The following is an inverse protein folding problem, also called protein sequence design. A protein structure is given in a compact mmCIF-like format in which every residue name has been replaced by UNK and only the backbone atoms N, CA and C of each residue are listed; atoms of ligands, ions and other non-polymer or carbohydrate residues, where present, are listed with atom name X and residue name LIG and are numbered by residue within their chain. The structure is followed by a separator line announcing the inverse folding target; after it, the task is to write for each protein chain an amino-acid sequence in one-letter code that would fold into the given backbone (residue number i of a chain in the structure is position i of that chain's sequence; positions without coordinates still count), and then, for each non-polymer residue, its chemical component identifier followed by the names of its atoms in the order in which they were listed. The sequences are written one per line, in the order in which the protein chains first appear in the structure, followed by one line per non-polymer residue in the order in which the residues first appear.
data_IF_729707593185
#
_entry.id   IF_729707593185
#
_cell.length_a   1.000
_cell.length_b   1.000
_cell.length_c   1.000
_cell.angle_alpha   90.00
_cell.angle_beta   90.00
_cell.angle_gamma   90.00
#
_symmetry.space_group_name_H-M   'P 1'
#
loop_
_entity.id
_entity.type
_entity.pdbx_description
1 polymer ?
#
# COMPACT_ATOMS: atom_id res chain seq x y z
N UNK A 1 -10.18 -4.29 0.98
CA UNK A 1 -9.98 -3.36 1.69
C UNK A 1 -8.06 -3.03 1.80
N UNK A 2 -7.29 -3.53 1.51
CA UNK A 2 -5.86 -3.37 1.43
C UNK A 2 -5.74 -2.32 -0.09
N UNK A 3 -6.10 -3.08 -0.75
CA UNK A 3 -6.54 -2.27 -2.59
C UNK A 3 -6.95 -0.82 -2.28
N UNK A 4 -8.16 -0.71 -1.63
CA UNK A 4 -8.79 0.59 -1.56
C UNK A 4 -7.77 1.47 -0.96
N UNK A 5 -7.20 0.88 0.26
CA UNK A 5 -6.31 1.64 1.19
C UNK A 5 -4.99 2.04 0.24
N UNK A 6 -4.65 1.33 -0.59
CA UNK A 6 -3.37 1.83 -1.13
C UNK A 6 -3.89 2.79 -2.38
N UNK A 7 -4.85 2.66 -2.69
CA UNK A 7 -5.54 3.37 -3.70
C UNK A 7 -5.77 4.73 -3.39
N UNK A 8 -6.61 5.05 -1.83
CA UNK A 8 -6.79 6.01 -1.33
C UNK A 8 -5.44 6.67 -1.40
N UNK A 9 -4.18 6.08 -0.66
CA UNK A 9 -2.87 7.20 -0.41
C UNK A 9 -2.53 7.14 -1.62
N UNK A 10 -2.69 6.82 -2.34
CA UNK A 10 -2.20 7.08 -4.05
C UNK A 10 -2.42 8.52 -4.37
N UNK A 11 -4.46 8.69 -3.95
CA UNK A 11 -4.76 9.63 -4.50
C UNK A 11 -4.71 11.27 -2.97
N UNK A 12 -4.23 10.69 -2.08
CA UNK A 12 -4.06 11.81 -1.22
C UNK A 12 -2.62 12.20 -1.28
N UNK A 13 -1.83 11.29 -1.57
CA UNK A 13 -0.38 11.92 -1.88
C UNK A 13 -0.31 12.58 -3.20
N UNK A 14 -1.25 12.13 -4.45
CA UNK A 14 -1.31 13.09 -5.37
C UNK A 14 -1.82 14.56 -5.24
N UNK A 15 -2.22 14.62 -4.49
CA UNK A 15 -3.52 15.88 -3.87
C UNK A 15 -2.05 17.25 -2.91
N UNK A 16 -1.71 15.90 -1.62
CA UNK A 16 -0.23 17.31 -1.55
C UNK A 16 0.68 17.29 -2.18
N UNK A 17 1.05 16.53 -3.13
CA UNK A 17 2.63 16.94 -4.26
C UNK A 17 1.47 17.93 -5.18
N UNK A 18 0.51 18.28 -5.08
CA UNK A 18 0.03 19.39 -6.15
C UNK A 18 0.26 20.39 -5.17
N UNK A 19 -0.80 20.55 -3.63
CA UNK A 19 -0.54 21.65 -2.44
C UNK A 19 0.79 21.95 -2.69
N UNK A 20 2.20 20.93 -2.52
CA UNK A 20 3.03 21.72 -1.86
C UNK A 20 3.83 22.35 -3.33
N UNK A 21 3.57 21.53 -4.87
CA UNK A 21 3.80 22.30 -5.46
C UNK A 21 3.45 23.70 -5.59
N UNK A 22 1.78 24.03 -5.63
CA UNK A 22 1.89 25.38 -5.80
C UNK A 22 1.86 25.93 -4.78
N UNK A 23 2.47 25.34 -3.57
CA UNK A 23 2.69 26.40 -2.42
C UNK A 23 3.90 26.78 -2.69
N UNK A 24 5.02 26.22 -2.95
CA UNK A 24 6.23 26.45 -3.18
C UNK A 24 7.00 27.51 -4.62
N UNK A 25 5.98 26.97 -5.26
CA UNK A 25 5.91 27.97 -6.67
C UNK A 25 5.44 29.59 -6.42
N UNK A 26 4.37 29.67 -5.48
CA UNK A 26 4.11 30.93 -4.80
C UNK A 26 4.92 31.62 -4.41
N UNK A 27 5.23 30.88 -3.11
CA UNK A 27 6.73 31.50 -2.20
C UNK A 27 8.09 31.83 -2.88
N UNK A 28 8.41 31.27 -4.11
CA UNK A 28 9.67 31.70 -4.93
C UNK A 28 8.97 32.68 -5.36
N UNK A 29 7.95 33.16 -6.38
CA UNK A 29 7.16 34.57 -6.78
C UNK A 29 7.54 34.13 -8.34
N UNK A 30 7.32 32.70 -8.60
CA UNK A 30 7.60 31.92 -9.96
C UNK A 30 6.32 32.75 -11.32
N UNK A 31 6.73 33.44 -11.70
CA UNK A 31 5.00 33.58 -12.81
C UNK A 31 5.10 32.57 -13.65
N UNK A 32 4.67 31.96 -14.12
CA UNK A 32 3.97 31.22 -15.32
C UNK A 32 3.68 32.03 -16.55
N UNK A 33 4.47 31.70 -17.84
CA UNK A 33 4.22 32.87 -18.84
C UNK A 33 4.79 34.16 -18.85
N UNK A 34 5.14 34.71 -17.83
CA UNK A 34 5.96 35.99 -17.19
C UNK A 34 7.38 36.16 -17.48
N UNK A 35 8.11 37.19 -17.41
CA UNK A 35 9.45 37.33 -16.90
C UNK A 35 9.83 36.93 -15.87
N UNK A 36 10.97 36.05 -15.68
CA UNK A 36 11.25 35.87 -14.18
C UNK A 36 12.90 35.48 -14.50
N UNK A 37 13.76 36.26 -12.92
CA UNK A 37 14.59 36.23 -13.17
C UNK A 37 15.53 34.88 -12.89
N UNK A 38 16.76 34.91 -13.63
CA UNK A 38 17.57 33.76 -13.78
C UNK A 38 17.44 33.26 -12.18
N UNK A 39 17.31 33.94 -10.95
CA UNK A 39 17.50 33.30 -9.36
C UNK A 39 16.04 32.49 -9.55
N UNK A 40 15.08 33.29 -9.84
CA UNK A 40 13.99 32.38 -9.93
C UNK A 40 13.90 31.15 -10.49
N UNK A 41 14.33 31.26 -11.64
CA UNK A 41 14.83 29.75 -12.62
C UNK A 41 15.58 28.97 -12.22
N UNK A 42 16.79 29.16 -11.05
CA UNK A 42 17.35 28.51 -10.23
C UNK A 42 16.69 27.58 -9.00
N UNK A 43 16.07 28.75 -8.35
CA UNK A 43 14.85 28.42 -7.58
C UNK A 43 13.78 27.08 -7.60
N UNK A 44 13.67 27.52 -9.13
CA UNK A 44 12.61 26.73 -9.87
C UNK A 44 13.43 25.16 -9.88
N UNK A 45 14.18 24.93 -10.32
CA UNK A 45 14.96 23.17 -10.19
C UNK A 45 15.20 23.19 -9.22
N UNK A 46 15.87 23.95 -8.28
CA UNK A 46 15.39 23.25 -6.66
C UNK A 46 14.04 22.76 -6.20
N UNK A 47 13.07 23.48 -6.76
CA UNK A 47 11.74 23.05 -5.88
C UNK A 47 11.27 21.73 -6.27
N UNK A 48 11.50 21.55 -8.03
CA UNK A 48 11.93 20.16 -9.03
C UNK A 48 12.38 19.22 -8.34
N UNK A 49 13.31 19.06 -7.46
CA UNK A 49 14.56 18.47 -7.19
C UNK A 49 14.08 17.79 -5.56
N UNK A 50 14.31 18.69 -4.84
CA UNK A 50 14.15 18.88 -3.08
C UNK A 50 13.04 18.04 -2.80
N UNK A 51 12.11 18.59 -2.54
CA UNK A 51 10.72 17.72 -2.48
C UNK A 51 10.71 15.95 -2.82
N UNK A 52 11.23 15.49 -4.12
CA UNK A 52 11.37 14.13 -4.45
C UNK A 52 12.60 13.78 -3.08
N UNK A 53 13.58 14.24 -3.51
CA UNK A 53 14.67 13.68 -2.84
C UNK A 53 14.52 13.47 -1.06
N UNK A 54 13.62 14.56 -0.21
CA UNK A 54 13.01 14.53 0.53
C UNK A 54 12.16 13.21 1.37
N UNK A 55 11.10 13.10 0.37
CA UNK A 55 10.20 12.25 0.01
C UNK A 55 10.94 10.82 -0.08
N UNK A 56 11.57 10.53 -0.72
CA UNK A 56 12.72 8.95 -0.90
C UNK A 56 13.31 9.04 -0.04
N UNK A 57 14.04 10.02 0.94
CA UNK A 57 14.94 9.58 2.10
C UNK A 57 14.27 9.27 3.29
N UNK A 58 12.59 10.13 3.20
CA UNK A 58 11.46 9.30 4.01
C UNK A 58 11.52 7.97 4.05
N UNK A 59 11.21 8.19 2.73
CA UNK A 59 10.52 6.51 2.87
C UNK A 59 11.88 5.16 2.97
N UNK A 60 12.93 5.37 2.35
CA UNK A 60 13.88 5.27 2.45
C UNK A 60 14.25 4.70 4.13
N UNK A 61 14.24 5.75 4.53
CA UNK A 61 14.51 5.10 6.64
C UNK A 61 13.26 4.42 6.87
N UNK A 62 12.06 4.55 6.44
CA UNK A 62 10.72 4.08 7.09
C UNK A 62 10.58 2.23 6.65
N UNK A 63 11.92 1.71 5.41
CA UNK A 63 11.87 0.97 4.52
C UNK A 63 13.06 -0.06 5.23
N UNK A 64 13.85 1.14 5.74
CA UNK A 64 15.09 0.25 6.74
C UNK A 64 15.04 -0.31 7.68
N UNK A 65 13.44 -0.13 8.59
CA UNK A 65 13.23 -0.77 9.56
C UNK A 65 12.00 -1.68 9.36
N UNK A 66 12.01 -1.97 8.19
CA UNK A 66 10.45 -2.35 8.01
C UNK A 66 10.59 -4.41 8.73
N UNK A 67 10.02 -4.54 9.41
CA UNK A 67 10.19 -5.76 9.93
C UNK A 67 9.94 -6.87 9.36
N UNK A 68 9.85 -6.72 7.71
CA UNK A 68 8.86 -7.84 7.02
C UNK A 68 10.25 -8.22 6.27
N UNK A 69 11.21 -9.74 7.00
CA UNK A 69 12.02 -10.72 6.41
C UNK A 69 11.61 -11.32 5.95
N UNK A 70 12.40 -12.38 4.94
CA UNK A 70 12.30 -13.98 4.34
C UNK A 70 11.41 -14.91 5.33
N UNK A 71 12.24 -14.89 6.78
CA UNK A 71 11.02 -16.07 7.26
C UNK A 71 10.26 -15.66 7.65
N UNK A 72 9.60 -14.19 7.93
CA UNK A 72 8.68 -13.71 8.43
C UNK A 72 7.47 -14.14 6.88
N UNK A 73 8.03 -13.41 6.07
CA UNK A 73 7.15 -13.75 4.61
C UNK A 73 6.73 -15.23 4.72
N UNK A 74 7.27 -16.31 4.63
CA UNK A 74 7.36 -17.63 4.72
C UNK A 74 6.47 -18.32 5.75
N UNK A 75 6.51 -17.81 6.55
CA UNK A 75 5.99 -17.84 7.71
C UNK A 75 3.93 -17.23 7.93
N UNK A 76 3.85 -15.94 6.93
CA UNK A 76 2.93 -15.53 7.06
C UNK A 76 2.19 -16.21 5.84
N UNK A 77 2.82 -16.62 4.75
CA UNK A 77 2.51 -17.25 4.08
C UNK A 77 1.71 -18.84 4.46
N UNK A 78 2.26 -19.75 5.36
CA UNK A 78 1.78 -20.78 5.98
C UNK A 78 0.55 -20.39 6.74
N UNK A 79 0.41 -19.45 7.56
CA UNK A 79 -1.04 -19.02 7.94
C UNK A 79 -2.04 -18.23 7.40
N UNK A 80 -1.73 -17.90 6.15
CA UNK A 80 -2.81 -17.40 4.88
C UNK A 80 -3.25 -18.58 4.39
N UNK A 81 -2.33 -19.53 3.52
CA UNK A 81 -2.65 -20.85 2.81
C UNK A 81 -3.55 -21.72 4.12
N UNK A 82 -3.23 -21.76 5.08
CA UNK A 82 -4.08 -22.29 6.25
C UNK A 82 -5.96 -21.95 6.33
N UNK A 83 -5.52 -20.55 6.43
CA UNK A 83 -7.05 -19.93 6.28
C UNK A 83 -8.26 -20.07 5.05
N UNK A 84 -7.12 -20.19 4.28
CA UNK A 84 -7.48 -19.93 2.64
C UNK A 84 -8.14 -21.53 2.57
N UNK A 85 -7.35 -22.87 3.27
CA UNK A 85 -7.78 -23.77 3.04
C UNK A 85 -9.25 -24.31 4.00
N UNK A 86 -9.26 -23.85 5.34
CA UNK A 86 -10.14 -23.85 6.03
C UNK A 86 -11.52 -23.33 5.65
N UNK A 87 -11.16 -21.76 4.93
CA UNK A 87 -12.92 -21.60 4.52
C UNK A 87 -13.07 -22.19 3.58
N UNK A 88 -12.36 -22.49 2.69
CA UNK A 88 -12.94 -23.92 1.04
C UNK A 88 -13.47 -24.83 1.55
N UNK A 89 -12.88 -25.73 2.84
CA UNK A 89 -13.73 -26.91 3.82
C UNK A 89 -15.15 -26.02 4.23
N UNK A 90 -14.94 -24.49 4.97
CA UNK A 90 -16.65 -24.38 5.76
C UNK A 90 -17.07 -24.18 4.12
N UNK A 91 -16.55 -23.51 3.33
CA UNK A 91 -17.72 -23.09 1.96
C UNK A 91 -18.10 -24.63 1.54
N UNK A 92 -17.25 -25.87 1.20
CA UNK A 92 -18.00 -26.94 0.79
C UNK A 92 -19.02 -27.36 1.38
N UNK A 93 -18.95 -27.88 2.93
CA UNK A 93 -19.81 -27.88 3.92
C UNK A 93 -21.22 -27.68 3.92
N UNK A 94 -21.29 -25.63 3.61
CA UNK A 94 -22.28 -24.74 3.19
C UNK A 94 -23.10 -25.51 2.26
N UNK A 95 -22.07 -26.19 1.08
CA UNK A 95 -22.53 -26.66 -0.53
C UNK A 95 -23.43 -27.76 -0.02
N UNK A 96 -22.92 -28.66 0.42
CA UNK A 96 -22.96 -29.69 0.17
C UNK A 96 -24.34 -30.37 1.40
N UNK A 97 -23.74 -29.76 2.70
CA UNK A 97 -25.35 -29.64 3.48
C UNK A 97 -24.64 -30.93 4.61
N UNK A 98 -23.66 -31.93 4.39
CA UNK A 98 -23.07 -33.02 5.28
C UNK A 98 -22.03 -32.74 6.18
N UNK A 99 -21.83 -32.68 7.20
CA UNK A 99 -20.73 -32.61 8.11
C UNK A 99 -20.15 -33.52 8.01
N UNK A 100 -18.78 -33.01 8.22
CA UNK A 100 -17.87 -34.08 7.78
C UNK A 100 -17.22 -35.24 8.95
N UNK A 101 -17.94 -35.87 9.88
CA UNK A 101 -17.73 -36.25 10.96
C UNK A 101 -17.94 -37.77 9.99
N UNK A 102 -16.55 -38.84 10.55
CA UNK A 102 -16.77 -40.16 10.02
C UNK A 102 -17.80 -40.70 10.62
N UNK A 103 -18.59 -40.68 11.69
CA UNK A 103 -19.95 -41.07 12.23
C UNK A 103 -21.21 -40.88 11.88
N UNK A 104 -21.26 -39.62 10.82
CA UNK A 104 -22.81 -39.33 10.14
C UNK A 104 -22.55 -40.61 8.76
N UNK A 105 -21.87 -41.52 8.18
CA UNK A 105 -21.74 -42.29 7.25
C UNK A 105 -23.37 -43.76 7.31
N UNK A 106 -23.87 -43.15 8.51
CA UNK A 106 -25.40 -44.42 8.42
C UNK A 106 -25.11 -45.69 8.68
N UNK A 107 -24.17 -46.24 8.95
CA UNK A 107 -23.25 -47.51 8.78
C UNK A 107 -23.11 -48.00 10.32
N UNK A 108 -24.34 -48.54 10.95
CA UNK A 108 -24.03 -49.39 12.41
C UNK A 108 -23.05 -50.01 12.16
N UNK A 109 -22.06 -49.89 13.39
CA UNK A 109 -21.06 -50.63 13.99
C UNK A 109 -21.51 -52.06 14.33
N UNK A 110 -21.98 -52.96 14.07
CA UNK A 110 -22.87 -54.37 13.99
C UNK A 110 -23.04 -55.23 12.47
#
# INVERSE_FOLDING_TARGET
LFYSLLTMTNKVGAAFAVFIGFTLLDQIGFKAGGENSDEILSQLRMVYVWPAVLVSVAVAVIIWRFPLDEATQVENRKVLERRSLDAAAAAIIDRTGEPSDAQSSGISAD
#
